data_IF_102610332526
#
_entry.id   IF_102610332526
#
_cell.length_a   1.000
_cell.length_b   1.000
_cell.length_c   1.000
_cell.angle_alpha   90.00
_cell.angle_beta   90.00
_cell.angle_gamma   90.00
#
_symmetry.space_group_name_H-M   'P 1'
#
loop_
_entity.id
_entity.type
_entity.pdbx_description
1 polymer ?
#
# COMPACT_ATOMS: atom_id res chain seq x y z
N UNK A 1 -4.23 1.09 18.24
CA UNK A 1 -2.76 0.07 17.68
C UNK A 1 -2.73 1.28 16.62
N UNK A 2 -1.23 2.27 16.18
CA UNK A 2 -1.15 2.81 15.28
C UNK A 2 -0.51 1.17 13.95
N UNK A 3 -0.57 1.88 12.93
CA UNK A 3 -0.17 0.81 11.59
C UNK A 3 1.30 0.38 11.67
N UNK A 4 2.25 1.52 11.94
CA UNK A 4 3.42 1.73 12.89
C UNK A 4 4.22 0.71 13.51
N UNK A 5 2.69 0.28 14.64
CA UNK A 5 2.99 -0.32 15.58
C UNK A 5 2.42 -1.63 15.47
N UNK A 6 1.88 -2.15 15.09
CA UNK A 6 1.14 -3.22 14.08
C UNK A 6 2.07 -4.20 13.37
N UNK A 7 2.89 -3.46 12.47
CA UNK A 7 4.00 -3.90 11.56
C UNK A 7 5.10 -3.99 12.00
N UNK A 8 5.42 -3.39 13.21
CA UNK A 8 6.55 -3.71 14.20
C UNK A 8 6.47 -5.02 14.77
N UNK A 9 5.54 -5.04 15.48
CA UNK A 9 4.95 -6.21 16.48
C UNK A 9 4.75 -7.68 15.54
N UNK A 10 4.90 -7.05 14.17
CA UNK A 10 4.71 -8.51 13.05
C UNK A 10 6.37 -8.68 12.27
N UNK A 11 7.43 -7.79 13.23
CA UNK A 11 8.65 -7.80 12.58
C UNK A 11 9.35 -6.94 11.38
N UNK A 12 8.65 -6.39 11.18
CA UNK A 12 8.42 -5.06 9.95
C UNK A 12 8.32 -3.78 10.49
N UNK A 13 9.58 -2.99 10.02
CA UNK A 13 9.35 -1.68 10.86
C UNK A 13 9.05 -0.57 9.06
N UNK A 14 8.36 0.14 9.44
CA UNK A 14 7.86 0.87 8.07
C UNK A 14 8.36 2.01 8.33
N UNK A 15 8.56 2.62 6.39
CA UNK A 15 9.37 3.87 6.84
C UNK A 15 8.95 4.95 6.04
N UNK A 16 7.82 4.59 4.97
CA UNK A 16 7.00 5.74 4.95
C UNK A 16 5.86 6.36 5.62
N UNK A 17 5.39 6.94 5.14
CA UNK A 17 4.32 8.22 5.46
C UNK A 17 3.00 7.73 4.93
N UNK A 18 2.96 6.58 4.03
CA UNK A 18 1.71 6.14 3.19
C UNK A 18 0.77 6.00 4.18
N UNK A 19 0.63 5.20 4.97
CA UNK A 19 -0.32 4.89 6.29
C UNK A 19 -1.22 6.40 6.71
N UNK A 20 -0.29 6.99 6.91
CA UNK A 20 -1.02 8.16 7.21
C UNK A 20 -1.60 8.96 5.97
N UNK A 21 -0.69 9.30 4.38
CA UNK A 21 -1.28 9.95 3.60
C UNK A 21 -2.67 9.23 3.42
N UNK A 22 -2.78 8.04 2.96
CA UNK A 22 -4.13 7.30 2.84
C UNK A 22 -4.55 7.51 4.28
N UNK A 23 -5.11 8.23 4.93
CA UNK A 23 -5.81 7.57 6.00
C UNK A 23 -6.10 9.45 5.94
N UNK A 24 -5.50 10.66 5.59
CA UNK A 24 -5.65 12.05 5.15
C UNK A 24 -6.55 11.77 3.75
N UNK A 25 -6.36 10.65 2.98
CA UNK A 25 -7.28 10.61 1.95
C UNK A 25 -8.52 10.30 2.16
N UNK A 26 -8.44 8.79 2.98
CA UNK A 26 -10.12 8.86 3.15
C UNK A 26 -10.89 9.76 3.65
N UNK A 27 -10.66 10.76 4.16
CA UNK A 27 -11.94 12.14 4.48
C UNK A 27 -12.07 12.41 3.10
N UNK A 28 -10.80 12.84 2.61
CA UNK A 28 -11.48 13.62 1.23
C UNK A 28 -11.60 12.87 0.58
N UNK A 29 -11.80 11.45 0.40
CA UNK A 29 -13.42 10.49 -0.92
C UNK A 29 -12.18 10.12 -1.75
N UNK A 30 -12.81 8.89 -2.91
CA UNK A 30 -12.25 8.83 -3.63
C UNK A 30 -11.61 9.12 -4.65
N UNK A 31 -11.95 10.70 -4.88
CA UNK A 31 -10.51 11.16 -5.95
C UNK A 31 -9.12 11.37 -4.86
N UNK A 32 -9.04 11.94 -3.72
CA UNK A 32 -8.12 11.99 -3.18
C UNK A 32 -7.41 11.00 -2.59
N UNK A 33 -8.14 9.75 -2.93
CA UNK A 33 -7.33 8.56 -2.74
C UNK A 33 -6.33 7.67 -3.91
N UNK A 34 -7.35 8.45 -5.08
CA UNK A 34 -7.02 8.13 -6.44
C UNK A 34 -5.28 8.95 -6.57
N UNK A 35 -5.43 10.56 -5.95
CA UNK A 35 -4.36 11.31 -6.36
C UNK A 35 -3.05 10.64 -5.56
N UNK A 36 -3.45 10.54 -4.57
CA UNK A 36 -2.66 10.35 -3.53
C UNK A 36 -1.48 8.45 -4.04
N UNK A 37 -2.43 7.78 -4.48
CA UNK A 37 -2.31 6.45 -4.95
C UNK A 37 -1.05 6.77 -6.61
N UNK A 38 -1.59 7.92 -6.98
CA UNK A 38 -0.90 8.20 -8.61
C UNK A 38 0.49 9.22 -7.71
N UNK A 39 0.64 9.83 -7.12
CA UNK A 39 1.63 10.79 -7.10
C UNK A 39 2.72 9.63 -6.03
N UNK A 40 1.92 8.68 -5.14
CA UNK A 40 2.71 7.69 -4.58
C UNK A 40 3.59 6.81 -5.42
N UNK A 41 2.67 6.23 -6.28
CA UNK A 41 3.30 5.23 -7.01
C UNK A 41 4.09 5.60 -8.02
N UNK A 42 3.78 6.75 -8.80
CA UNK A 42 4.67 7.17 -9.68
C UNK A 42 6.39 7.89 -9.30
N UNK A 43 6.27 8.38 -8.23
CA UNK A 43 7.50 8.68 -7.56
C UNK A 43 8.40 7.31 -7.09
N UNK A 44 7.66 6.54 -6.40
CA UNK A 44 8.21 5.12 -5.42
C UNK A 44 8.44 3.95 -6.31
N UNK A 45 7.30 3.75 -7.85
CA UNK A 45 7.74 2.75 -8.41
C UNK A 45 8.93 1.99 -8.59
N UNK A 46 10.19 2.80 -8.58
CA UNK A 46 11.30 2.27 -8.96
C UNK A 46 11.79 1.85 -7.95
N UNK A 47 11.41 2.12 -6.61
CA UNK A 47 12.27 1.63 -5.18
C UNK A 47 11.53 0.54 -4.56
N UNK A 48 12.30 -0.69 -4.46
CA UNK A 48 11.69 -2.22 -4.01
C UNK A 48 11.07 -1.87 -2.92
N UNK A 49 12.06 -1.28 -1.51
CA UNK A 49 11.03 -1.24 -0.32
C UNK A 49 10.00 -0.24 -0.27
N UNK A 50 9.98 0.61 -0.88
CA UNK A 50 8.71 2.01 -1.00
C UNK A 50 7.52 1.51 -1.78
N UNK A 51 7.86 0.74 -3.07
CA UNK A 51 6.96 0.28 -4.17
C UNK A 51 5.59 -1.20 -2.16
N UNK A 52 6.80 -2.00 -2.09
CA UNK A 52 6.50 -2.61 -1.17
C UNK A 52 5.59 -2.42 -0.23
N UNK A 53 6.07 -1.17 0.38
CA UNK A 53 5.24 -0.70 1.48
C UNK A 53 3.74 -0.45 1.59
N UNK A 54 3.69 0.19 -0.24
CA UNK A 54 2.23 0.91 -0.86
C UNK A 54 1.36 -0.24 -0.99
N UNK A 55 1.90 -1.44 -1.53
CA UNK A 55 1.53 -2.74 -2.12
C UNK A 55 0.64 -2.81 -0.01
N UNK A 56 1.56 -3.03 0.69
CA UNK A 56 0.84 -3.23 2.34
C UNK A 56 -0.04 -2.57 2.57
N UNK A 57 0.36 -1.07 2.85
CA UNK A 57 -0.64 -0.02 2.99
C UNK A 57 -2.18 -0.35 2.23
N UNK A 58 -1.97 -0.59 0.76
CA UNK A 58 -2.97 -0.43 0.37
C UNK A 58 -3.84 -1.97 0.11
N UNK A 59 -3.24 -3.18 0.70
CA UNK A 59 -3.73 -4.13 1.03
C UNK A 59 -4.96 -4.10 2.30
N UNK A 60 -3.72 -3.72 3.46
CA UNK A 60 -4.64 -3.02 4.68
C UNK A 60 -5.40 -2.18 4.75
N UNK A 61 -5.63 -0.99 4.15
CA UNK A 61 -6.57 -0.35 3.57
C UNK A 61 -8.00 -1.05 3.08
N UNK A 62 -7.51 -1.86 2.19
CA UNK A 62 -8.93 -2.56 2.04
C UNK A 62 -9.51 -3.33 2.83
N UNK A 63 -8.99 -3.86 4.04
CA UNK A 63 -9.26 -4.88 5.53
C UNK A 63 -10.44 -3.88 6.22
N UNK A 64 -9.52 -2.52 6.20
CA UNK A 64 -10.07 -1.68 6.60
C UNK A 64 -11.67 -1.37 6.28
N UNK A 65 -11.97 -0.77 4.98
CA UNK A 65 -12.86 -0.30 4.69
C UNK A 65 -13.57 -1.27 4.33
N UNK A 66 -13.64 -2.78 4.15
CA UNK A 66 -14.31 -4.23 3.56
C UNK A 66 -15.67 -4.12 3.96
N UNK A 67 -16.03 -3.74 5.22
CA UNK A 67 -17.21 -3.32 6.06
C UNK A 67 -18.19 -2.30 6.08
N UNK A 68 -17.58 -1.66 5.70
CA UNK A 68 -18.04 -0.41 5.71
C UNK A 68 -18.11 0.90 4.71
N UNK A 69 -17.38 0.68 4.00
CA UNK A 69 -16.95 1.70 3.24
C UNK A 69 -16.51 0.78 1.40
N UNK A 70 -17.97 -0.26 1.10
CA UNK A 70 -17.66 -1.32 -0.08
C UNK A 70 -16.89 -0.44 -1.73
N UNK A 71 -17.55 1.03 -1.80
CA UNK A 71 -17.06 1.65 -2.90
C UNK A 71 -15.30 2.13 -2.39
N UNK A 72 -15.41 2.43 -1.43
CA UNK A 72 -13.86 2.47 -0.88
C UNK A 72 -12.64 1.40 -0.83
N UNK A 73 -13.35 0.36 -0.69
CA UNK A 73 -12.74 -1.04 -0.50
C UNK A 73 -12.47 -1.68 -1.64
N UNK A 74 -13.02 -1.56 -2.34
CA UNK A 74 -13.24 -1.86 -4.26
C UNK A 74 -12.05 -0.37 -5.13
N UNK A 75 -11.76 0.50 -4.68
CA UNK A 75 -10.99 1.35 -4.83
C UNK A 75 -9.65 0.96 -4.58
N UNK A 76 -9.35 0.99 -3.52
CA UNK A 76 -8.28 0.26 -3.09
C UNK A 76 -8.15 -0.98 -3.58
N UNK A 77 -8.85 -2.11 -3.60
CA UNK A 77 -8.23 -3.24 -4.33
C UNK A 77 -7.90 -3.22 -5.62
N UNK A 78 -8.91 -2.69 -6.51
CA UNK A 78 -8.30 -1.73 -7.82
C UNK A 78 -6.59 -1.42 -7.80
N UNK A 79 -6.61 -0.66 -6.69
CA UNK A 79 -5.25 -0.04 -6.75
C UNK A 79 -4.01 -0.84 -6.07
N UNK A 80 -4.69 -1.63 -5.18
CA UNK A 80 -3.51 -2.45 -4.43
C UNK A 80 -2.96 -4.00 -6.24
N UNK A 81 -4.40 -4.35 -6.88
CA UNK A 81 -3.79 -5.00 -8.18
C UNK A 81 -2.86 -4.19 -8.78
N UNK A 82 -3.39 -2.73 -9.30
CA UNK A 82 -2.42 -2.28 -10.18
C UNK A 82 -0.81 -2.80 -9.36
N UNK A 83 -0.75 -1.91 -8.05
CA UNK A 83 0.42 -2.20 -7.48
C UNK A 83 1.52 -3.42 -7.45
N UNK A 84 0.85 -4.48 -6.96
CA UNK A 84 1.38 -5.60 -7.21
C UNK A 84 1.82 -6.04 -8.45
N UNK A 85 1.11 -5.85 -9.63
CA UNK A 85 0.97 -6.43 -10.62
C UNK A 85 2.56 -5.73 -11.50
N UNK A 86 2.50 -4.75 -10.71
CA UNK A 86 3.81 -3.78 -11.52
C UNK A 86 5.08 -4.79 -10.49
N UNK A 87 4.66 -4.57 -9.90
CA UNK A 87 5.76 -5.33 -8.27
C UNK A 87 6.27 -6.97 -9.36
N UNK A 88 5.67 -7.37 -9.08
CA UNK A 88 5.85 -8.66 -9.85
C UNK A 88 6.56 -8.87 -10.98
N UNK A 89 5.72 -7.72 -12.06
CA UNK A 89 6.46 -7.63 -13.50
C UNK A 89 8.33 -7.09 -13.32
N UNK A 90 8.28 -6.02 -12.47
CA UNK A 90 9.14 -4.87 -12.48
C UNK A 90 10.13 -5.59 -11.86
N UNK A 91 10.05 -6.43 -10.33
CA UNK A 91 11.18 -6.60 -9.53
C UNK A 91 11.74 -7.93 -10.10
N UNK A 92 13.25 -7.92 -9.36
CA UNK A 92 13.94 -9.33 -9.65
C UNK A 92 14.51 -9.82 -8.59
N UNK A 93 15.47 -11.46 -8.67
CA UNK A 93 15.83 -11.76 -7.97
C UNK A 93 15.89 -10.89 -6.81
N UNK A 94 16.99 -10.52 -5.50
CA UNK A 94 16.46 -10.18 -4.12
C UNK A 94 15.95 -9.61 -4.16
N UNK A 95 14.94 -8.39 -5.17
CA UNK A 95 14.20 -7.14 -4.55
C UNK A 95 13.00 -8.14 -4.85
N UNK A 96 12.55 -9.42 -5.98
CA UNK A 96 11.29 -9.66 -5.45
C UNK A 96 11.38 -10.64 -4.31
N UNK A 97 12.50 -11.80 -4.02
CA UNK A 97 12.33 -11.90 -2.85
C UNK A 97 12.02 -11.37 -1.90
N UNK A 98 12.43 -10.39 -1.70
CA UNK A 98 11.77 -9.50 -0.62
C UNK A 98 10.67 -8.75 -0.47
N UNK A 99 9.87 -8.34 -1.62
CA UNK A 99 8.78 -8.10 -1.57
C UNK A 99 7.82 -9.29 -0.99
N UNK A 100 8.02 -10.63 -1.81
CA UNK A 100 7.07 -11.94 -0.97
C UNK A 100 7.10 -11.66 -0.09
N UNK A 101 8.74 -12.06 0.78
CA UNK A 101 8.74 -12.14 2.17
C UNK A 101 7.86 -11.53 3.26
N UNK A 102 8.15 -9.58 2.65
CA UNK A 102 7.18 -8.92 3.26
C UNK A 102 5.80 -8.67 3.22
N UNK A 103 5.65 -9.38 1.49
CA UNK A 103 3.93 -9.34 1.49
C UNK A 103 3.33 -10.48 2.26
N UNK A 104 3.37 -11.57 1.94
CA UNK A 104 2.94 -13.15 2.24
C UNK A 104 3.03 -13.11 4.00
#
# INVERSE_FOLDING_TARGET
MTFRAFMAENGYNVQTTFWEDFSAADIFGLSAIQDTFNRAFEEWKGNCKYLTELVLVLNHKIWQHYKTKPTVAALYDALWRQAHQYAIENLKDEELSYYYDVTD
#
